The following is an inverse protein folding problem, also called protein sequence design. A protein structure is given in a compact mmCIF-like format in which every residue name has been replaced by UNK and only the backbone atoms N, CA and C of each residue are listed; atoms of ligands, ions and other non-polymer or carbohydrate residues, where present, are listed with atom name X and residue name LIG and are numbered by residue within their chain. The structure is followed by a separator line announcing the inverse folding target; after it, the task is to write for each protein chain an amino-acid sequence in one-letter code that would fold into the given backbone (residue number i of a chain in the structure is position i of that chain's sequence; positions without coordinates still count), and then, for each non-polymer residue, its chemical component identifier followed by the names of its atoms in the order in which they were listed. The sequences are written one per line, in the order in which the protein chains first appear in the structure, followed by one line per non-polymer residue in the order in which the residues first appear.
data_IF_909504663915
#
_entry.id   IF_909504663915
#
_cell.length_a   1.000
_cell.length_b   1.000
_cell.length_c   1.000
_cell.angle_alpha   90.00
_cell.angle_beta   90.00
_cell.angle_gamma   90.00
#
_symmetry.space_group_name_H-M   'P 1'
#
loop_
_entity.id
_entity.type
_entity.pdbx_description
1 polymer ?
#
# COMPACT_ATOMS: atom_id res chain seq x y z
N UNK A 1 4.57 5.90 -12.54
CA UNK A 1 4.69 6.64 -11.73
C UNK A 1 5.15 5.96 -10.30
N UNK A 2 6.15 6.38 -9.69
CA UNK A 2 6.77 5.27 -8.45
C UNK A 2 5.70 4.26 -7.90
N UNK A 3 4.61 4.68 -7.66
CA UNK A 3 3.76 4.11 -7.06
C UNK A 3 2.31 3.80 -7.78
N UNK A 4 2.02 2.12 -7.93
CA UNK A 4 1.16 1.65 -9.14
C UNK A 4 -0.09 0.67 -8.18
N UNK A 5 -1.02 1.22 -7.70
CA UNK A 5 -2.39 0.17 -7.17
C UNK A 5 -2.25 -0.51 -8.76
N UNK A 6 -2.37 -1.81 -8.39
CA UNK A 6 -2.92 -3.20 -9.23
C UNK A 6 -4.71 -3.17 -9.45
N UNK A 7 -4.96 -3.89 -10.30
CA UNK A 7 -6.26 -4.42 -10.47
C UNK A 7 -6.77 -4.91 -8.94
N UNK A 8 -6.27 -5.90 -8.53
CA UNK A 8 -5.94 -6.86 -7.38
C UNK A 8 -6.13 -6.26 -5.53
N UNK A 9 -5.73 -5.03 -5.99
CA UNK A 9 -5.61 -4.12 -4.41
C UNK A 9 -4.27 -4.16 -4.13
N UNK A 10 -2.98 -4.70 -4.91
CA UNK A 10 -1.66 -4.51 -4.31
C UNK A 10 -1.29 -3.48 -4.63
N UNK A 11 -0.31 -3.12 -4.18
CA UNK A 11 0.75 -1.40 -4.14
C UNK A 11 1.96 -2.33 -4.76
N UNK A 12 1.93 -1.67 -6.23
CA UNK A 12 3.52 -2.11 -6.81
C UNK A 12 4.52 -0.83 -6.36
N UNK A 13 5.56 -0.21 -5.82
CA UNK A 13 6.57 0.34 -5.99
C UNK A 13 7.85 -0.01 -6.31
N UNK A 14 7.88 0.88 -7.43
CA UNK A 14 8.59 1.05 -9.08
C UNK A 14 9.81 1.95 -8.41
N UNK A 15 11.07 1.08 -9.01
CA UNK A 15 12.34 1.73 -8.49
C UNK A 15 12.54 2.00 -6.89
N UNK A 16 12.53 0.97 -6.16
CA UNK A 16 12.70 1.22 -4.59
C UNK A 16 14.31 1.72 -4.64
N UNK A 17 14.01 2.95 -3.28
CA UNK A 17 15.23 3.65 -3.21
C UNK A 17 15.27 3.85 -1.17
N UNK A 18 16.56 3.58 -1.16
CA UNK A 18 16.52 4.09 0.26
C UNK A 18 15.90 4.47 1.05
N UNK A 19 15.26 5.88 0.75
CA UNK A 19 14.29 6.68 1.15
C UNK A 19 13.04 6.37 1.30
N UNK A 20 12.76 5.30 0.47
CA UNK A 20 11.33 4.47 0.82
C UNK A 20 11.13 3.03 1.90
N UNK A 21 11.99 3.30 2.67
CA UNK A 21 11.90 2.15 3.43
C UNK A 21 11.60 3.23 5.37
N UNK A 22 11.34 4.41 5.06
CA UNK A 22 10.79 5.41 6.12
C UNK A 22 9.51 5.67 5.64
N UNK A 23 8.30 5.25 4.60
CA UNK A 23 7.52 5.28 4.86
C UNK A 23 6.55 3.89 5.20
N UNK A 24 5.04 4.47 5.36
CA UNK A 24 4.90 3.26 5.74
C UNK A 24 3.07 3.38 5.32
N UNK A 25 2.83 2.12 4.73
CA UNK A 25 1.93 1.61 3.74
C UNK A 25 0.57 0.71 4.39
N UNK A 26 -0.56 1.46 4.13
CA UNK A 26 -1.75 0.59 4.48
C UNK A 26 -2.46 0.58 3.47
N UNK A 27 -3.18 -0.67 3.58
CA UNK A 27 -4.27 -1.07 2.28
C UNK A 27 -5.46 -0.66 3.34
N UNK A 28 -6.52 0.35 2.48
CA UNK A 28 -8.04 0.37 2.78
C UNK A 28 -8.94 -0.08 1.98
N UNK A 29 -9.67 -1.11 2.78
CA UNK A 29 -11.11 -1.78 1.64
C UNK A 29 -11.93 -0.76 1.89
N UNK A 30 -13.38 -0.53 1.10
CA UNK A 30 -14.42 -0.21 1.66
C UNK A 30 -15.59 -1.59 1.02
N UNK A 31 -16.02 -2.04 2.16
CA UNK A 31 -17.34 -2.87 1.86
C UNK A 31 -18.40 -2.22 0.70
N UNK A 32 -18.61 -2.92 -0.35
CA UNK A 32 -19.17 -2.86 -1.27
C UNK A 32 -20.94 -1.28 -0.72
N UNK A 33 -21.52 -2.85 -0.02
CA UNK A 33 -23.05 -2.67 0.03
C UNK A 33 -23.05 -1.59 1.38
N UNK A 34 -22.62 -2.02 2.69
CA UNK A 34 -22.48 -1.16 3.75
C UNK A 34 -21.30 -0.12 3.96
N UNK A 35 -20.62 0.42 2.98
CA UNK A 35 -19.79 1.05 3.32
C UNK A 35 -18.85 1.23 4.26
N UNK A 36 -18.48 0.39 5.22
CA UNK A 36 -17.44 0.28 5.60
C UNK A 36 -16.73 -0.10 5.04
N UNK A 37 -15.14 1.27 5.87
CA UNK A 37 -13.98 0.77 5.71
C UNK A 37 -13.34 0.34 6.84
N UNK A 38 -12.26 -0.56 6.16
CA UNK A 38 -11.38 -1.08 7.09
C UNK A 38 -9.95 -0.81 6.70
N UNK A 39 -9.04 -0.85 7.60
CA UNK A 39 -7.69 -0.47 7.09
C UNK A 39 -6.78 -1.30 7.14
N UNK A 40 -5.53 -1.76 7.15
CA UNK A 40 -5.01 -2.77 7.21
C UNK A 40 -3.89 -2.45 8.60
N UNK A 41 -3.45 -2.88 9.24
CA UNK A 41 -1.98 -3.02 9.88
C UNK A 41 -1.10 -2.02 8.85
N UNK A 42 0.12 -1.30 9.50
CA UNK A 42 1.19 -0.69 8.61
C UNK A 42 2.73 -2.02 7.89
N UNK A 43 2.38 -1.49 6.78
CA UNK A 43 3.62 -2.65 6.36
C UNK A 43 4.39 -1.65 5.51
N UNK A 44 6.05 -2.08 6.13
CA UNK A 44 7.24 -0.85 5.58
C UNK A 44 7.62 -1.41 4.72
N UNK A 45 8.77 -1.31 3.85
CA UNK A 45 9.79 -1.34 3.06
C UNK A 45 11.41 -2.00 3.83
N UNK A 46 11.29 -2.56 3.43
CA UNK A 46 13.26 -2.96 3.77
C UNK A 46 14.07 -3.83 2.88
N UNK A 47 14.97 -3.20 2.31
CA UNK A 47 15.88 -2.59 1.40
C UNK A 47 17.02 -3.42 2.24
N UNK A 48 17.62 -4.52 2.07
CA UNK A 48 18.62 -5.27 2.31
C UNK A 48 19.78 -5.15 1.46
#
# INVERSE_FOLDING_TARGET
GKFHLLPTGELLVHGLEFSDQFLSYRCRTMHRLTRQVVVSSPANLRIA
#
